data_IF_331163674630
#
_entry.id   IF_331163674630
#
_cell.length_a   1.000
_cell.length_b   1.000
_cell.length_c   1.000
_cell.angle_alpha   90.00
_cell.angle_beta   90.00
_cell.angle_gamma   90.00
#
_symmetry.space_group_name_H-M   'P 1'
#
loop_
_entity.id
_entity.type
_entity.pdbx_description
1 polymer ?
#
# COMPACT_ATOMS: atom_id res chain seq x y z
N UNK A 1 -9.35 -23.11 16.71
CA UNK A 1 -10.06 -22.00 15.83
C UNK A 1 -9.03 -21.03 15.53
N UNK A 2 -8.95 -19.79 16.76
CA UNK A 2 -7.36 -19.64 16.67
C UNK A 2 -6.26 -19.11 15.79
N UNK A 3 -5.61 -20.43 16.10
CA UNK A 3 -4.37 -21.11 15.38
C UNK A 3 -4.69 -21.42 14.12
N UNK A 4 -5.89 -21.86 13.49
CA UNK A 4 -6.51 -21.80 12.08
C UNK A 4 -6.37 -20.84 11.46
N UNK A 5 -6.94 -19.37 12.21
CA UNK A 5 -6.97 -17.94 11.24
C UNK A 5 -6.01 -17.83 11.59
N UNK A 6 -4.81 -17.75 12.38
CA UNK A 6 -3.00 -17.43 12.06
C UNK A 6 -2.62 -18.21 11.26
N UNK A 7 -2.78 -19.54 11.09
CA UNK A 7 -2.51 -20.08 9.33
C UNK A 7 -2.73 -19.77 8.17
N UNK A 8 -4.06 -19.38 8.06
CA UNK A 8 -4.74 -18.32 7.40
C UNK A 8 -4.80 -17.03 6.95
N UNK A 9 -3.62 -16.30 7.80
CA UNK A 9 -2.99 -15.42 8.31
C UNK A 9 -4.29 -13.82 7.57
N UNK A 10 -5.13 -14.50 8.63
CA UNK A 10 -6.34 -13.50 9.32
C UNK A 10 -5.69 -12.98 10.67
N UNK A 11 -6.70 -11.63 10.81
CA UNK A 11 -6.17 -10.91 12.02
C UNK A 11 -6.18 -11.32 13.39
N UNK A 12 -6.92 -12.60 13.08
CA UNK A 12 -7.34 -13.19 14.54
C UNK A 12 -8.70 -13.50 14.52
N UNK A 13 -9.65 -13.59 15.95
CA UNK A 13 -10.91 -14.57 15.75
C UNK A 13 -11.52 -13.57 16.35
N UNK A 14 -12.54 -13.11 17.00
CA UNK A 14 -13.57 -12.65 17.58
C UNK A 14 -14.72 -13.54 18.07
N UNK A 15 -14.64 -13.97 19.58
CA UNK A 15 -15.64 -14.51 20.06
C UNK A 15 -16.61 -14.17 20.90
N UNK A 16 -17.59 -14.35 20.92
CA UNK A 16 -18.81 -13.79 21.83
C UNK A 16 -19.20 -14.72 22.81
N UNK A 17 -19.13 -14.69 23.78
CA UNK A 17 -20.07 -15.11 25.01
C UNK A 17 -21.46 -15.93 24.78
N UNK A 18 -21.65 -17.23 24.45
CA UNK A 18 -22.71 -17.21 24.36
C UNK A 18 -24.12 -17.25 25.03
N UNK A 19 -24.14 -16.66 26.72
CA UNK A 19 -25.67 -16.42 26.89
C UNK A 19 -25.54 -15.05 27.09
N UNK A 20 -24.66 -14.30 26.75
CA UNK A 20 -24.59 -13.02 26.49
C UNK A 20 -25.72 -12.49 25.74
N UNK A 21 -26.44 -11.00 25.77
CA UNK A 21 -27.46 -10.78 24.69
C UNK A 21 -26.89 -10.21 23.19
N UNK A 22 -27.25 -9.72 22.57
CA UNK A 22 -26.46 -8.72 21.49
C UNK A 22 -26.68 -7.41 22.01
N UNK A 23 -25.44 -6.88 22.62
CA UNK A 23 -26.32 -5.09 23.06
C UNK A 23 -24.73 -4.56 22.04
N UNK A 24 -25.30 -3.23 21.56
CA UNK A 24 -24.45 -2.37 20.45
C UNK A 24 -23.69 -1.53 21.70
N UNK A 25 -22.34 -0.75 21.22
CA UNK A 25 -21.75 -0.38 21.95
C UNK A 25 -20.28 -1.20 22.80
N UNK A 26 -19.52 -0.08 23.38
CA UNK A 26 -18.28 -1.48 24.56
C UNK A 26 -19.04 -2.12 25.54
N UNK A 27 -18.45 -3.78 24.86
CA UNK A 27 -18.76 -4.61 26.84
C UNK A 27 -17.81 -5.93 26.62
N UNK A 28 -17.85 -6.43 27.76
CA UNK A 28 -16.98 -7.47 28.03
C UNK A 28 -17.37 -8.77 27.33
N UNK A 29 -18.62 -8.76 26.73
CA UNK A 29 -18.95 -10.36 26.29
C UNK A 29 -18.68 -10.21 24.77
N UNK A 30 -17.55 -9.55 24.42
CA UNK A 30 -16.91 -10.16 23.16
C UNK A 30 -15.36 -9.89 23.20
N UNK A 31 -14.66 -11.16 23.07
CA UNK A 31 -13.09 -11.10 23.41
C UNK A 31 -12.76 -11.72 21.77
N UNK A 32 -11.86 -10.43 21.32
CA UNK A 32 -11.16 -10.49 20.19
C UNK A 32 -9.37 -10.59 20.75
N UNK A 33 -9.00 -12.20 20.33
CA UNK A 33 -7.98 -12.89 20.26
C UNK A 33 -7.24 -12.94 18.83
N UNK A 34 -6.24 -12.41 18.79
CA UNK A 34 -5.13 -11.54 17.28
C UNK A 34 -4.27 -12.68 17.32
N UNK A 35 -4.20 -12.76 16.04
CA UNK A 35 -3.04 -13.64 15.45
C UNK A 35 -1.93 -12.50 14.97
N UNK A 36 -1.04 -12.47 16.29
CA UNK A 36 0.21 -11.72 16.36
C UNK A 36 1.59 -12.30 16.64
N UNK A 37 2.41 -12.42 15.40
CA UNK A 37 3.88 -13.81 15.97
C UNK A 37 4.30 -12.86 16.62
N UNK A 38 5.01 -13.17 18.14
CA UNK A 38 5.86 -12.91 19.09
C UNK A 38 6.98 -12.87 18.81
N UNK A 39 8.23 -12.00 18.60
CA UNK A 39 9.69 -11.84 18.35
C UNK A 39 10.55 -11.09 19.90
N UNK A 40 11.69 -11.92 19.38
CA UNK A 40 12.16 -11.07 20.81
C UNK A 40 13.17 -10.26 19.87
N UNK A 41 13.53 -9.08 21.08
CA UNK A 41 14.24 -7.93 20.65
C UNK A 41 15.38 -7.24 21.76
N UNK A 42 16.03 -7.22 21.21
CA UNK A 42 17.06 -6.21 22.41
C UNK A 42 16.67 -5.31 22.64
N UNK A 43 16.76 -3.97 23.93
CA UNK A 43 16.69 -2.92 24.38
C UNK A 43 18.37 -2.36 24.12
N UNK A 44 18.09 -1.78 22.94
CA UNK A 44 19.29 -0.47 22.95
C UNK A 44 19.27 0.89 23.06
N UNK A 45 17.83 1.27 23.97
CA UNK A 45 17.89 2.52 24.54
C UNK A 45 16.49 2.39 24.85
N UNK A 46 15.86 3.25 25.53
CA UNK A 46 14.59 4.23 25.61
C UNK A 46 13.96 5.67 25.43
N UNK A 47 13.08 6.19 25.25
CA UNK A 47 12.40 7.45 25.29
C UNK A 47 11.74 7.80 26.64
N UNK A 48 12.08 8.87 27.48
CA UNK A 48 11.37 9.82 28.16
C UNK A 48 10.42 10.77 28.41
N UNK A 49 9.29 11.11 29.03
CA UNK A 49 9.31 12.91 29.03
C UNK A 49 8.82 12.82 30.31
N UNK A 50 10.10 13.21 31.09
CA UNK A 50 10.13 13.38 32.77
C UNK A 50 10.77 11.81 32.93
N UNK A 51 10.16 11.42 34.13
CA UNK A 51 9.97 10.24 34.74
C UNK A 51 9.50 9.07 33.77
N UNK A 52 8.55 9.41 32.76
CA UNK A 52 7.38 8.60 32.79
C UNK A 52 8.64 7.59 31.51
N UNK A 53 8.29 6.61 31.07
CA UNK A 53 8.76 5.81 29.50
C UNK A 53 7.80 5.95 28.14
N UNK A 54 7.96 6.50 27.32
CA UNK A 54 7.40 6.42 25.81
C UNK A 54 7.95 5.33 25.11
N UNK A 55 8.54 5.18 24.70
CA UNK A 55 9.10 4.06 24.08
C UNK A 55 10.57 3.16 24.49
N UNK A 56 10.46 2.03 24.18
CA UNK A 56 12.12 1.45 23.88
C UNK A 56 12.68 1.09 22.49
N UNK A 57 13.27 1.49 22.59
CA UNK A 57 14.23 1.50 21.07
C UNK A 57 15.00 0.00 20.94
N UNK A 58 14.11 -0.84 19.86
CA UNK A 58 14.43 -2.06 19.67
C UNK A 58 15.55 -2.83 18.55
N UNK A 59 16.45 -3.21 19.01
CA UNK A 59 17.51 -4.02 18.01
C UNK A 59 17.65 -5.51 18.10
N UNK A 60 17.84 -6.03 16.93
CA UNK A 60 18.20 -7.34 16.57
C UNK A 60 19.98 -7.57 15.99
N UNK A 61 20.68 -8.44 16.21
CA UNK A 61 21.83 -8.90 15.56
C UNK A 61 21.63 -9.34 13.97
N UNK A 62 22.23 -8.91 13.49
CA UNK A 62 22.28 -8.93 11.77
C UNK A 62 23.92 -9.11 11.37
N UNK A 63 24.04 -10.09 10.26
CA UNK A 63 25.36 -11.06 9.95
C UNK A 63 26.00 -12.04 11.07
N UNK A 64 27.16 -12.34 10.51
CA UNK A 64 27.57 -13.67 11.19
C UNK A 64 28.83 -13.54 11.37
N UNK A 65 28.58 -14.90 12.51
CA UNK A 65 30.01 -15.03 13.65
C UNK A 65 30.65 -13.83 14.24
N UNK A 66 31.87 -12.91 13.83
CA UNK A 66 32.23 -11.45 14.52
C UNK A 66 31.98 -10.60 13.96
N UNK A 67 31.32 -10.56 13.06
CA UNK A 67 31.12 -9.58 11.91
C UNK A 67 29.43 -9.29 12.76
N UNK A 68 28.95 -9.87 13.71
CA UNK A 68 27.83 -9.63 14.62
C UNK A 68 27.03 -7.64 14.80
N UNK A 69 26.33 -7.46 14.36
CA UNK A 69 26.55 -5.66 14.58
C UNK A 69 24.75 -6.01 14.97
N UNK A 70 24.58 -5.07 15.86
CA UNK A 70 23.34 -4.64 16.89
C UNK A 70 22.76 -3.48 15.62
N UNK A 71 21.79 -3.96 15.24
CA UNK A 71 20.78 -2.88 14.29
C UNK A 71 19.64 -2.82 15.01
N UNK A 72 19.65 -1.00 14.84
CA UNK A 72 18.07 -0.52 15.49
C UNK A 72 16.91 -1.05 13.92
N UNK A 73 16.05 -1.64 14.88
CA UNK A 73 14.80 -2.03 14.28
C UNK A 73 13.73 -1.32 14.50
N UNK A 74 13.44 -0.60 15.17
CA UNK A 74 12.24 0.06 15.68
C UNK A 74 11.46 0.51 17.24
N UNK A 75 10.94 1.22 17.24
CA UNK A 75 9.97 1.86 18.36
C UNK A 75 9.25 0.58 19.13
N UNK A 76 9.66 0.41 19.83
CA UNK A 76 8.11 -0.27 20.83
C UNK A 76 7.43 0.93 21.69
N UNK A 77 6.29 1.16 21.43
CA UNK A 77 5.55 2.43 22.11
C UNK A 77 4.33 2.11 22.92
N UNK A 78 4.19 0.60 22.90
CA UNK A 78 3.13 0.15 24.33
C UNK A 78 2.87 -0.92 24.30
N UNK A 79 2.42 -1.47 25.57
CA UNK A 79 2.46 -2.87 26.26
C UNK A 79 2.87 -1.99 27.88
N UNK A 80 3.04 -0.99 28.40
CA UNK A 80 3.96 -0.32 29.32
C UNK A 80 2.57 -0.25 30.81
N UNK A 81 1.84 -1.07 31.15
CA UNK A 81 0.70 -0.69 32.30
C UNK A 81 1.76 -0.07 33.28
N UNK A 82 1.10 0.36 34.49
CA UNK A 82 1.69 0.97 35.75
C UNK A 82 2.91 0.15 36.44
N UNK A 83 2.41 -1.68 36.08
CA UNK A 83 2.92 -2.39 37.41
C UNK A 83 4.49 -2.79 36.33
N UNK A 84 4.25 -2.80 34.75
CA UNK A 84 5.05 -2.77 34.40
C UNK A 84 6.18 -2.25 34.13
N UNK A 85 5.61 -0.52 34.21
CA UNK A 85 6.24 0.15 34.24
C UNK A 85 7.06 0.57 35.62
N UNK A 86 6.79 0.07 36.85
CA UNK A 86 7.08 0.42 37.96
C UNK A 86 8.58 -0.69 37.99
N UNK A 87 8.38 -2.30 37.22
CA UNK A 87 9.32 -3.46 36.95
C UNK A 87 10.30 -3.19 36.11
N UNK A 88 10.13 -1.97 35.02
CA UNK A 88 10.81 -2.23 33.75
C UNK A 88 12.01 -1.11 33.84
N UNK A 89 11.51 0.30 34.24
CA UNK A 89 11.93 1.11 34.81
C UNK A 89 13.63 1.97 35.73
N UNK A 90 13.56 0.75 36.28
CA UNK A 90 14.71 0.28 37.22
C UNK A 90 15.66 0.12 36.84
N UNK A 91 15.09 -1.48 36.32
CA UNK A 91 16.05 -2.06 34.84
C UNK A 91 16.96 -1.61 34.10
N UNK A 92 16.05 -0.70 33.60
CA UNK A 92 16.82 0.50 32.09
C UNK A 92 17.56 1.51 32.64
N UNK A 93 17.60 1.82 33.74
CA UNK A 93 18.64 2.52 34.68
C UNK A 93 19.46 1.84 34.75
N UNK A 94 19.93 0.79 35.69
CA UNK A 94 20.87 -0.04 36.15
C UNK A 94 21.74 -0.53 34.67
N UNK A 95 20.96 -0.39 33.05
CA UNK A 95 22.15 -0.58 31.81
C UNK A 95 22.02 0.66 31.12
N UNK A 96 21.79 1.83 31.67
CA UNK A 96 22.10 3.19 30.98
C UNK A 96 23.63 3.45 30.59
N UNK A 97 23.95 4.08 29.63
CA UNK A 97 24.86 3.78 28.43
C UNK A 97 25.16 5.41 27.95
N UNK A 98 26.25 5.83 28.13
CA UNK A 98 26.51 7.25 27.12
C UNK A 98 26.61 6.94 25.84
N UNK A 99 26.74 6.49 25.31
CA UNK A 99 26.93 5.44 23.98
C UNK A 99 26.02 4.52 23.51
N UNK A 100 25.71 5.21 22.27
CA UNK A 100 24.80 4.47 21.26
C UNK A 100 25.40 2.44 21.02
N UNK A 101 24.71 1.45 21.07
CA UNK A 101 24.88 -0.11 21.78
C UNK A 101 24.72 -0.22 20.05
N UNK A 102 23.65 0.50 19.05
CA UNK A 102 23.77 0.11 17.62
C UNK A 102 25.05 0.34 16.67
N UNK A 103 25.34 -0.07 15.63
CA UNK A 103 26.39 0.06 15.09
C UNK A 103 26.47 1.55 14.09
N UNK A 104 27.66 2.10 13.55
CA UNK A 104 27.38 3.06 13.39
C UNK A 104 26.32 3.07 12.02
N UNK A 105 25.63 4.17 11.27
CA UNK A 105 24.67 4.32 10.71
C UNK A 105 23.58 3.19 10.60
N UNK A 106 23.73 2.89 12.05
CA UNK A 106 21.82 1.90 12.53
C UNK A 106 21.57 2.27 13.54
N UNK A 107 22.19 3.57 14.47
CA UNK A 107 21.52 4.10 15.38
C UNK A 107 20.54 4.68 14.78
N UNK A 108 19.09 5.06 15.27
CA UNK A 108 18.14 5.86 14.84
C UNK A 108 18.67 7.25 15.50
N UNK A 109 17.95 8.30 14.93
CA UNK A 109 18.43 9.74 14.88
C UNK A 109 18.11 10.05 16.25
N UNK A 110 19.21 10.88 16.83
CA UNK A 110 19.68 11.21 18.48
C UNK A 110 18.22 12.34 18.49
N UNK A 111 17.61 12.36 19.77
CA UNK A 111 16.47 13.17 20.26
C UNK A 111 17.15 13.16 21.50
N UNK A 112 16.68 14.45 21.92
CA UNK A 112 16.91 15.14 23.69
C UNK A 112 16.40 14.55 24.49
N UNK A 113 15.25 13.31 24.34
CA UNK A 113 15.08 12.50 25.32
C UNK A 113 15.33 11.52 25.73
N UNK A 114 16.18 11.03 24.55
CA UNK A 114 16.46 10.18 24.60
C UNK A 114 17.71 8.69 25.37
N UNK A 115 17.77 8.07 26.39
CA UNK A 115 18.52 7.38 26.98
C UNK A 115 18.91 6.21 26.34
N UNK A 116 20.63 5.91 26.07
CA UNK A 116 20.98 4.47 25.77
C UNK A 116 21.22 3.70 26.46
N UNK A 117 20.78 2.59 26.32
CA UNK A 117 21.24 0.95 27.08
C UNK A 117 22.24 0.58 26.69
N UNK A 118 22.98 -0.56 27.29
CA UNK A 118 23.50 -1.48 27.13
C UNK A 118 22.57 -3.06 26.33
N UNK A 119 23.55 -3.25 26.01
CA UNK A 119 22.50 -4.34 24.71
C UNK A 119 22.52 -5.66 26.13
N UNK A 120 22.11 -5.57 27.17
CA UNK A 120 22.09 -6.59 28.00
C UNK A 120 20.22 -7.35 28.34
N UNK A 121 19.85 -6.48 27.82
CA UNK A 121 17.98 -6.56 28.51
C UNK A 121 17.93 -7.16 26.60
N UNK A 122 17.04 -8.41 27.11
CA UNK A 122 15.84 -8.65 26.45
C UNK A 122 14.87 -8.55 26.28
N UNK A 123 13.94 -8.53 25.47
CA UNK A 123 12.24 -8.14 25.32
C UNK A 123 11.14 -9.01 24.57
N UNK A 124 10.13 -9.20 25.03
CA UNK A 124 9.54 -10.29 24.05
C UNK A 124 8.16 -9.18 23.66
N UNK A 125 8.10 -9.18 22.60
CA UNK A 125 7.29 -8.32 21.81
C UNK A 125 6.28 -8.64 20.89
N UNK A 126 4.91 -8.00 20.55
CA UNK A 126 4.28 -8.85 19.64
C UNK A 126 3.87 -7.51 19.11
N UNK A 127 4.27 -8.11 17.39
CA UNK A 127 3.90 -6.89 16.40
C UNK A 127 3.44 -7.38 15.24
N UNK A 128 3.05 -6.53 14.15
CA UNK A 128 2.19 -6.38 13.18
C UNK A 128 3.11 -7.26 12.33
N UNK A 129 4.06 -7.60 12.11
CA UNK A 129 5.08 -8.30 11.20
C UNK A 129 6.26 -7.45 10.94
N UNK A 130 7.26 -7.98 10.17
CA UNK A 130 8.40 -6.76 10.16
C UNK A 130 8.29 -6.00 8.83
N UNK A 131 8.80 -5.07 8.05
CA UNK A 131 8.47 -4.15 7.17
C UNK A 131 9.61 -4.49 6.32
N UNK A 132 9.87 -3.98 4.92
CA UNK A 132 10.57 -4.75 3.88
C UNK A 132 11.80 -3.99 4.33
N UNK A 133 11.97 -3.10 5.13
CA UNK A 133 13.73 -3.03 5.68
C UNK A 133 14.10 -3.53 6.57
N UNK A 134 12.87 -4.77 7.33
CA UNK A 134 13.52 -4.89 8.88
C UNK A 134 13.33 -4.92 10.08
N UNK A 135 12.54 -3.80 9.95
CA UNK A 135 11.86 -3.27 11.27
C UNK A 135 10.60 -3.72 11.56
N UNK A 136 10.53 -3.64 13.05
CA UNK A 136 9.18 -3.73 13.75
C UNK A 136 7.99 -3.13 13.30
N UNK A 137 6.66 -3.71 13.10
CA UNK A 137 5.71 -2.53 13.12
C UNK A 137 4.66 -2.46 14.14
N UNK A 138 4.42 -1.44 14.41
CA UNK A 138 3.06 -1.70 15.16
C UNK A 138 3.39 -2.71 16.83
N UNK A 139 5.17 -2.50 17.24
CA UNK A 139 5.79 -3.40 18.24
C UNK A 139 4.87 -2.69 19.84
N UNK A 140 4.19 -3.60 20.61
CA UNK A 140 3.89 -3.83 21.95
C UNK A 140 4.64 -4.74 22.81
N UNK A 141 5.37 -4.16 23.88
CA UNK A 141 6.21 -5.02 24.97
C UNK A 141 5.31 -6.24 25.69
N UNK A 142 5.78 -7.26 25.92
CA UNK A 142 5.08 -7.76 26.45
C UNK A 142 5.84 -8.27 27.55
N UNK A 143 6.94 -8.83 27.32
CA UNK A 143 7.94 -8.88 29.43
C UNK A 143 9.21 -9.09 28.85
N UNK A 144 10.30 -9.18 29.50
CA UNK A 144 11.41 -9.34 29.72
C UNK A 144 12.23 -10.88 29.88
N UNK A 145 12.84 -11.16 29.26
CA UNK A 145 13.44 -12.65 28.65
C UNK A 145 14.50 -12.35 29.16
N UNK A 146 14.74 -13.05 30.52
CA UNK A 146 15.86 -12.86 31.88
C UNK A 146 16.09 -14.45 31.29
N UNK A 147 16.01 -15.55 30.58
CA UNK A 147 16.47 -16.83 30.57
C UNK A 147 16.94 -17.10 29.28
N UNK A 148 17.46 -15.69 28.06
CA UNK A 148 17.98 -15.58 27.39
C UNK A 148 19.07 -14.88 27.01
N UNK A 149 20.50 -14.83 26.58
CA UNK A 149 21.27 -14.03 26.66
C UNK A 149 21.03 -12.97 25.46
N UNK A 150 21.65 -11.67 25.35
CA UNK A 150 21.01 -10.67 24.26
C UNK A 150 21.61 -10.99 22.81
N UNK A 151 22.98 -12.31 23.11
CA UNK A 151 23.76 -12.23 21.78
C UNK A 151 23.16 -13.33 21.31
N UNK A 152 21.90 -13.99 21.44
CA UNK A 152 21.16 -14.90 20.73
C UNK A 152 19.97 -14.47 19.88
N UNK A 153 19.57 -13.40 20.01
CA UNK A 153 18.58 -12.76 19.21
C UNK A 153 18.59 -12.55 17.60
N UNK A 154 18.08 -13.00 16.57
CA UNK A 154 18.38 -12.82 15.82
C UNK A 154 16.79 -12.54 15.16
N UNK A 155 17.02 -11.94 13.85
CA UNK A 155 15.58 -11.14 13.32
C UNK A 155 14.98 -13.04 12.62
N UNK A 156 13.95 -13.33 12.51
CA UNK A 156 13.30 -14.29 12.45
C UNK A 156 13.03 -13.59 10.38
N UNK A 157 13.38 -14.57 9.35
CA UNK A 157 13.05 -14.49 7.99
C UNK A 157 11.69 -15.74 7.91
N UNK A 158 10.39 -14.72 7.38
CA UNK A 158 9.42 -15.41 6.76
C UNK A 158 9.95 -16.40 6.16
N UNK A 159 8.87 -17.89 6.41
CA UNK A 159 9.33 -18.64 5.26
C UNK A 159 8.25 -18.80 4.13
N UNK A 160 8.70 -19.27 2.98
CA UNK A 160 7.50 -18.99 1.79
C UNK A 160 6.64 -19.94 2.00
N UNK A 161 4.96 -19.53 2.21
CA UNK A 161 3.90 -20.30 1.88
C UNK A 161 3.71 -21.24 0.40
N UNK A 162 3.48 -22.24 0.87
CA UNK A 162 3.28 -23.48 0.13
C UNK A 162 1.69 -23.38 -0.12
N UNK A 163 1.49 -23.82 -1.78
CA UNK A 163 0.65 -23.27 -2.56
C UNK A 163 -1.06 -24.15 -1.76
N UNK A 164 -2.19 -23.31 -1.34
CA UNK A 164 -3.29 -24.58 -0.58
C UNK A 164 -4.25 -24.13 -1.81
N UNK A 165 -4.55 -24.94 -2.40
CA UNK A 165 -6.03 -25.06 -3.44
C UNK A 165 -7.06 -24.34 -2.99
N UNK A 166 -8.58 -22.79 -3.59
CA UNK A 166 -9.10 -22.41 -2.93
C UNK A 166 -10.29 -23.18 -3.12
N UNK A 167 -11.34 -23.27 -2.43
CA UNK A 167 -12.78 -23.66 -2.87
C UNK A 167 -13.50 -22.51 -3.23
N UNK A 168 -14.50 -22.63 -4.13
CA UNK A 168 -14.88 -21.25 -4.85
C UNK A 168 -16.41 -20.89 -3.77
N UNK A 169 -16.35 -19.52 -3.70
CA UNK A 169 -17.33 -18.93 -3.44
C UNK A 169 -18.51 -18.39 -4.58
N UNK A 170 -19.64 -18.68 -4.04
CA UNK A 170 -20.99 -18.53 -4.64
C UNK A 170 -21.80 -16.91 -4.15
N UNK A 171 -22.25 -15.79 -4.75
CA UNK A 171 -21.90 -14.57 -4.47
C UNK A 171 -23.65 -14.30 -3.54
N UNK A 172 -23.39 -13.79 -2.59
CA UNK A 172 -24.86 -13.09 -1.79
C UNK A 172 -24.90 -11.52 -2.09
N UNK A 173 -26.20 -11.84 -2.60
CA UNK A 173 -27.24 -10.29 -2.68
C UNK A 173 -26.17 -9.19 -1.49
N UNK A 174 -25.90 -7.93 -2.16
CA UNK A 174 -25.85 -6.82 -1.59
C UNK A 174 -27.09 -5.80 -0.50
N UNK A 175 -27.22 -5.96 0.32
CA UNK A 175 -27.70 -4.99 0.93
C UNK A 175 -27.19 -3.15 1.09
N UNK A 176 -28.19 -2.53 0.97
CA UNK A 176 -27.76 -1.03 0.79
C UNK A 176 -27.20 -0.92 2.34
N UNK A 177 -26.24 -0.26 2.33
CA UNK A 177 -25.48 0.15 3.12
C UNK A 177 -26.23 1.71 4.03
N UNK A 178 -26.96 1.81 4.90
CA UNK A 178 -27.34 2.86 5.18
C UNK A 178 -26.18 3.66 5.97
N UNK A 179 -26.46 4.93 5.59
CA UNK A 179 -25.57 5.77 6.17
C UNK A 179 -25.90 6.51 7.59
N UNK A 180 -24.50 5.76 8.63
CA UNK A 180 -24.52 6.24 9.54
C UNK A 180 -24.19 7.60 10.13
N UNK A 181 -24.79 8.73 10.45
CA UNK A 181 -24.49 9.74 10.94
C UNK A 181 -23.46 10.27 12.63
N UNK A 182 -22.09 9.67 12.38
CA UNK A 182 -21.61 10.25 13.28
C UNK A 182 -20.90 11.52 13.24
N UNK A 183 -21.54 11.96 14.14
CA UNK A 183 -20.88 13.64 14.56
C UNK A 183 -19.64 13.46 14.79
N UNK A 184 -18.22 14.47 15.11
CA UNK A 184 -16.87 14.02 14.57
C UNK A 184 -16.68 14.40 16.51
N UNK A 185 -16.19 13.14 17.00
CA UNK A 185 -15.19 13.05 18.27
C UNK A 185 -13.84 13.65 18.26
N UNK A 186 -13.46 14.16 18.70
CA UNK A 186 -11.92 15.02 18.46
C UNK A 186 -10.98 13.87 18.38
N UNK A 187 -11.02 13.12 18.02
CA UNK A 187 -9.73 11.73 17.45
C UNK A 187 -9.46 12.29 16.06
N UNK A 188 -8.17 12.23 15.34
CA UNK A 188 -7.68 12.89 14.00
C UNK A 188 -8.05 11.70 13.45
N UNK A 189 -9.05 11.99 12.34
CA UNK A 189 -9.29 11.17 11.37
C UNK A 189 -8.66 10.01 10.95
N UNK A 190 -8.39 8.66 11.10
CA UNK A 190 -7.23 7.76 10.91
C UNK A 190 -7.98 6.68 9.73
N UNK A 191 -7.28 6.71 8.66
CA UNK A 191 -7.22 5.35 7.43
C UNK A 191 -6.14 4.88 7.67
N UNK A 192 -6.03 3.27 7.24
CA UNK A 192 -4.75 2.71 7.31
C UNK A 192 -3.75 3.38 7.64
N UNK A 193 -3.74 3.58 8.95
CA UNK A 193 -3.03 4.09 9.85
C UNK A 193 -2.11 5.66 9.43
N UNK A 194 -2.89 6.37 8.41
CA UNK A 194 -2.89 7.94 7.92
C UNK A 194 -3.52 9.29 8.41
N UNK A 195 -2.79 9.95 9.19
CA UNK A 195 -3.55 11.02 9.58
C UNK A 195 -4.38 11.75 7.99
N UNK A 196 -5.75 11.69 8.52
CA UNK A 196 -6.27 12.38 6.94
C UNK A 196 -6.85 13.95 7.47
N UNK A 197 -6.43 15.01 6.96
CA UNK A 197 -6.24 15.99 7.64
C UNK A 197 -7.59 16.93 6.17
N UNK A 198 -8.54 17.55 7.10
CA UNK A 198 -9.97 17.79 6.55
C UNK A 198 -10.30 16.92 5.58
N UNK A 199 -10.84 16.18 6.86
CA UNK A 199 -11.68 14.25 6.28
C UNK A 199 -12.94 15.33 5.52
N UNK A 200 -13.55 16.39 5.78
CA UNK A 200 -14.57 16.35 5.41
C UNK A 200 -14.81 17.56 4.25
N UNK A 201 -13.75 17.18 3.82
CA UNK A 201 -13.32 18.09 2.85
C UNK A 201 -13.68 17.75 1.27
N UNK A 202 -14.94 18.27 0.83
CA UNK A 202 -15.28 17.62 -0.79
C UNK A 202 -14.24 17.76 -1.42
N UNK A 203 -14.08 16.05 -2.06
CA UNK A 203 -13.14 16.75 -3.53
C UNK A 203 -14.27 16.51 -4.60
N UNK A 204 -15.63 16.29 -4.58
CA UNK A 204 -16.48 15.61 -5.65
C UNK A 204 -17.42 16.51 -4.83
N UNK A 205 -17.35 18.32 -5.43
CA UNK A 205 -18.71 18.68 -4.96
C UNK A 205 -19.90 18.48 -4.91
N UNK A 206 -20.26 18.27 -6.36
CA UNK A 206 -21.26 17.80 -7.16
C UNK A 206 -21.98 17.26 -6.81
N UNK A 207 -21.60 16.11 -6.43
CA UNK A 207 -22.52 14.94 -6.02
C UNK A 207 -23.18 14.75 -5.13
N UNK A 208 -24.12 14.03 -4.57
CA UNK A 208 -25.08 14.33 -3.86
C UNK A 208 -25.55 12.77 -2.75
N UNK A 209 -25.17 12.82 -1.81
CA UNK A 209 -23.61 13.83 -1.29
C UNK A 209 -23.22 13.87 -1.91
N UNK A 210 -22.00 14.75 -1.46
CA UNK A 210 -20.56 15.23 -1.73
C UNK A 210 -19.93 14.15 -1.50
N UNK A 211 -18.67 14.04 -2.05
CA UNK A 211 -17.40 12.80 -2.08
C UNK A 211 -16.80 13.66 -1.45
N UNK A 212 -16.19 13.03 0.06
CA UNK A 212 -15.31 13.61 0.79
C UNK A 212 -13.65 13.46 0.63
N UNK A 213 -12.63 13.84 1.10
CA UNK A 213 -11.17 13.45 1.48
C UNK A 213 -11.08 11.88 2.41
N UNK A 214 -11.98 12.29 3.19
CA UNK A 214 -11.57 10.89 3.70
C UNK A 214 -12.75 9.72 3.58
N UNK A 215 -13.46 9.69 2.09
CA UNK A 215 -14.73 8.87 1.50
C UNK A 215 -13.55 8.42 0.28
N UNK A 216 -12.54 9.47 0.05
CA UNK A 216 -11.36 8.60 -0.98
C UNK A 216 -10.22 7.46 0.02
N UNK A 217 -9.92 8.27 0.70
CA UNK A 217 -9.41 7.35 1.30
C UNK A 217 -9.86 5.79 2.16
N UNK A 218 -10.93 6.24 2.63
CA UNK A 218 -11.46 5.06 2.62
C UNK A 218 -12.38 3.85 1.50
N UNK A 219 -12.37 4.64 0.37
CA UNK A 219 -12.61 4.12 -1.31
C UNK A 219 -10.80 3.31 -1.48
N UNK A 220 -9.77 3.79 -0.99
CA UNK A 220 -8.85 3.04 -1.46
C UNK A 220 -8.14 1.63 -0.76
N UNK A 221 -8.74 2.39 0.87
CA UNK A 221 -8.52 1.19 1.64
C UNK A 221 -9.15 -0.04 1.05
N UNK A 222 -10.54 0.30 0.66
CA UNK A 222 -12.20 -0.90 0.51
C UNK A 222 -11.08 -1.52 -0.74
N UNK A 223 -10.76 -0.80 -1.83
CA UNK A 223 -10.18 -1.73 -3.02
C UNK A 223 -8.70 -2.24 -3.04
N UNK A 224 -7.64 -1.78 -1.99
CA UNK A 224 -6.50 -1.01 -1.83
C UNK A 224 -5.90 -3.02 -1.94
N UNK A 225 -6.11 -4.03 -1.99
CA UNK A 225 -5.57 -5.41 -2.18
C UNK A 225 -5.96 -5.71 -2.98
N UNK A 226 -6.89 -4.89 -4.38
CA UNK A 226 -6.99 -5.17 -5.43
C UNK A 226 -6.10 -4.80 -6.59
N UNK A 227 -6.40 -3.11 -5.88
CA UNK A 227 -5.83 -2.24 -6.72
C UNK A 227 -3.85 -1.99 -6.78
N UNK A 228 -3.78 -2.64 -5.83
CA UNK A 228 -2.30 -2.63 -5.23
C UNK A 228 -1.33 -3.73 -6.33
N UNK A 229 -1.59 -4.86 -6.52
CA UNK A 229 -1.02 -5.60 -7.24
C UNK A 229 -0.85 -4.51 -8.84
N UNK A 230 -1.74 -3.76 -9.65
CA UNK A 230 -1.73 -3.27 -10.85
C UNK A 230 -0.70 -2.03 -10.62
N UNK A 231 -0.48 -1.62 -9.16
CA UNK A 231 0.60 -0.73 -9.23
C UNK A 231 1.71 -0.57 -8.59
N UNK A 232 1.96 -1.49 -7.71
CA UNK A 232 3.35 -1.83 -6.72
C UNK A 232 4.20 -2.28 -7.69
N UNK A 233 5.48 -1.88 -7.57
CA UNK A 233 6.66 -2.00 -8.70
C UNK A 233 6.52 -0.90 -9.57
N UNK A 234 5.52 -0.18 -9.71
CA UNK A 234 5.77 0.64 -10.88
C UNK A 234 5.86 1.89 -10.76
N UNK A 235 6.07 2.47 -11.65
CA UNK A 235 6.89 4.21 -11.24
C UNK A 235 5.03 4.58 -11.62
N UNK A 236 4.90 5.81 -10.60
CA UNK A 236 3.30 6.13 -10.78
C UNK A 236 3.12 6.93 -10.48
N UNK A 237 2.67 8.03 -11.46
CA UNK A 237 2.44 9.83 -11.54
C UNK A 237 0.72 10.12 -10.82
N UNK A 238 1.10 11.15 -10.09
CA UNK A 238 -0.54 11.13 -9.70
C UNK A 238 -1.21 12.39 -10.03
N UNK A 239 -2.77 12.82 -10.02
CA UNK A 239 -2.96 13.90 -10.42
C UNK A 239 -3.59 13.96 -9.55
N UNK A 240 -3.56 15.50 -8.76
CA UNK A 240 -3.60 16.12 -7.55
C UNK A 240 -4.59 17.09 -7.59
N UNK A 241 -5.49 17.05 -6.79
CA UNK A 241 -6.98 17.92 -7.03
C UNK A 241 -6.95 18.14 -5.53
N UNK A 242 -6.36 19.00 -4.32
CA UNK A 242 -6.16 19.74 -3.58
C UNK A 242 -7.39 20.48 -3.09
N UNK A 243 -8.16 21.16 -3.62
CA UNK A 243 -9.57 22.14 -4.08
C UNK A 243 -10.79 21.24 -4.24
N UNK A 244 -10.51 19.78 -4.78
CA UNK A 244 -11.85 18.97 -5.22
C UNK A 244 -11.08 18.98 -6.97
N UNK A 245 -12.16 17.97 -7.23
CA UNK A 245 -11.91 17.83 -8.94
C UNK A 245 -12.23 19.17 -10.08
N UNK A 246 -13.51 19.80 -9.42
CA UNK A 246 -13.53 21.84 -10.05
C UNK A 246 -12.74 22.53 -9.19
N UNK A 247 -11.78 22.56 -8.42
CA UNK A 247 -10.86 23.61 -7.84
C UNK A 247 -10.11 23.90 -9.13
N UNK A 248 -9.91 25.00 -8.89
CA UNK A 248 -8.81 26.10 -9.45
C UNK A 248 -7.41 25.07 -9.48
N UNK A 249 -7.17 24.08 -8.48
CA UNK A 249 -5.38 23.76 -7.89
C UNK A 249 -5.98 22.26 -9.12
N UNK A 250 -5.48 21.83 -10.04
CA UNK A 250 -5.34 20.32 -10.55
C UNK A 250 -3.91 20.09 -11.11
N UNK A 251 -3.11 19.16 -10.46
CA UNK A 251 -1.37 19.07 -11.33
C UNK A 251 -1.19 17.72 -11.62
N UNK A 252 -0.25 17.34 -12.14
CA UNK A 252 0.68 16.45 -12.40
C UNK A 252 1.38 16.31 -11.54
N UNK A 253 1.75 15.43 -10.65
CA UNK A 253 2.94 15.33 -9.85
C UNK A 253 3.69 13.29 -10.47
N UNK A 254 5.10 13.84 -10.55
CA UNK A 254 5.85 12.53 -10.99
C UNK A 254 7.03 12.73 -9.86
N UNK A 255 7.14 13.22 -8.84
CA UNK A 255 8.19 13.66 -8.20
C UNK A 255 7.40 13.23 -6.78
N UNK A 256 8.25 12.98 -5.62
CA UNK A 256 8.07 13.00 -4.23
C UNK A 256 8.52 14.81 -3.75
N UNK A 257 8.04 15.31 -3.09
CA UNK A 257 7.79 16.34 -2.87
C UNK A 257 8.33 16.76 -0.94
N UNK A 258 8.84 17.81 -0.55
CA UNK A 258 9.17 17.44 0.54
C UNK A 258 8.00 17.59 1.37
N UNK A 259 8.35 16.75 3.15
CA UNK A 259 7.16 16.53 3.26
C UNK A 259 5.96 15.05 3.18
N UNK A 260 6.47 14.56 1.86
CA UNK A 260 5.70 13.55 0.96
C UNK A 260 5.76 12.42 2.53
N UNK A 261 4.64 11.44 2.29
CA UNK A 261 5.04 10.15 3.34
C UNK A 261 5.90 9.57 3.05
N UNK A 262 6.43 8.80 4.16
CA UNK A 262 7.24 7.78 3.81
C UNK A 262 6.99 6.67 3.57
N UNK A 263 5.48 6.38 3.61
CA UNK A 263 4.77 4.93 2.96
C UNK A 263 4.45 5.10 1.37
N UNK A 264 5.05 6.22 0.67
CA UNK A 264 5.50 6.40 -0.47
C UNK A 264 6.67 6.38 -0.71
N UNK A 265 7.56 5.32 -1.63
CA UNK A 265 8.66 4.86 -2.55
C UNK A 265 9.16 5.65 -3.37
N UNK A 266 10.41 5.34 -3.81
CA UNK A 266 11.09 6.77 -5.21
C UNK A 266 11.88 5.10 -5.75
N UNK A 267 11.49 5.67 -7.13
CA UNK A 267 12.48 4.69 -8.62
C UNK A 267 12.98 5.80 -9.39
N UNK A 268 14.62 4.79 -9.58
CA UNK A 268 14.86 5.83 -10.82
C UNK A 268 14.49 5.26 -11.60
N UNK A 269 14.14 6.20 -12.90
CA UNK A 269 13.80 5.75 -14.18
C UNK A 269 14.56 6.60 -15.14
N UNK A 270 15.22 5.42 -16.37
CA UNK A 270 16.12 6.05 -17.61
C UNK A 270 15.59 7.08 -18.08
N UNK A 271 16.42 7.98 -18.12
CA UNK A 271 16.15 9.62 -18.99
C UNK A 271 15.45 10.06 -18.25
N UNK A 272 14.88 9.89 -17.11
CA UNK A 272 14.33 11.23 -16.03
C UNK A 272 15.64 11.43 -14.60
N UNK A 273 15.77 12.70 -14.51
CA UNK A 273 16.70 13.44 -13.63
C UNK A 273 16.26 13.33 -12.19
N UNK A 274 15.22 12.90 -12.12
CA UNK A 274 14.64 13.19 -10.80
C UNK A 274 13.69 11.19 -10.49
N UNK A 275 13.75 11.11 -9.10
CA UNK A 275 13.13 9.39 -8.99
C UNK A 275 11.64 10.25 -9.02
N UNK A 276 11.16 8.80 -9.54
CA UNK A 276 9.80 9.07 -9.83
C UNK A 276 9.20 8.50 -8.23
N UNK A 277 7.57 8.79 -8.21
CA UNK A 277 6.91 8.65 -7.18
C UNK A 277 6.76 6.83 -7.44
N UNK A 278 6.26 5.62 -6.55
CA UNK A 278 5.61 4.73 -6.40
C UNK A 278 5.25 4.25 -5.24
N UNK A 279 4.04 3.82 -5.13
CA UNK A 279 3.22 3.23 -4.53
C UNK A 279 3.06 1.30 -4.39
N UNK A 280 3.78 1.01 -3.11
CA UNK A 280 3.97 -0.49 -3.25
C UNK A 280 3.19 -0.83 -2.04
N UNK A 281 2.51 -0.34 -1.48
CA UNK A 281 1.51 -0.80 -0.39
C UNK A 281 0.11 -0.20 -0.18
N UNK A 282 -0.39 -0.83 0.38
CA UNK A 282 -1.92 -0.44 0.21
C UNK A 282 -2.59 0.89 1.00
N UNK A 283 -1.50 0.94 2.38
CA UNK A 283 -1.31 1.97 3.16
C UNK A 283 -0.57 3.11 2.64
N UNK A 284 0.00 3.04 1.60
CA UNK A 284 0.30 4.12 0.77
C UNK A 284 -0.38 4.55 -0.43
N UNK A 285 -1.35 4.50 -0.26
CA UNK A 285 -2.99 4.37 -1.30
C UNK A 285 -4.03 5.56 -0.12
N UNK A 286 -3.77 5.13 1.47
CA UNK A 286 -4.06 6.20 1.97
C UNK A 286 -3.25 7.82 2.08
N UNK A 287 -1.98 7.35 2.03
CA UNK A 287 -1.19 8.71 1.57
C UNK A 287 -1.53 9.73 0.77
N UNK A 288 -1.63 8.94 -0.66
CA UNK A 288 -2.12 9.34 -1.82
C UNK A 288 -3.35 10.46 -1.32
N UNK A 289 -4.34 9.78 -1.09
CA UNK A 289 -5.59 10.29 -0.78
C UNK A 289 -5.16 11.98 -0.05
N UNK A 290 -4.49 11.89 1.56
CA UNK A 290 -4.25 12.46 2.49
C UNK A 290 -3.44 13.62 1.38
N UNK A 291 -2.63 13.81 0.47
CA UNK A 291 -2.22 14.73 -0.43
C UNK A 291 -3.11 14.72 -1.78
N UNK A 292 -4.17 14.38 -1.58
CA UNK A 292 -5.54 14.90 -2.63
C UNK A 292 -5.41 14.62 -4.02
N UNK A 293 -4.64 13.07 -3.88
CA UNK A 293 -4.53 12.16 -5.21
C UNK A 293 -5.90 11.45 -5.97
N UNK A 294 -6.30 12.23 -6.84
CA UNK A 294 -7.35 11.68 -7.10
C UNK A 294 -7.69 10.87 -8.36
N UNK A 295 -6.25 10.62 -9.00
CA UNK A 295 -6.06 9.89 -10.36
C UNK A 295 -4.78 9.17 -9.99
N UNK A 296 -4.34 8.17 -9.84
CA UNK A 296 -3.21 7.40 -10.02
C UNK A 296 -2.77 6.93 -11.56
N UNK A 297 -1.50 7.22 -12.00
CA UNK A 297 -1.09 6.39 -13.56
C UNK A 297 0.26 5.57 -13.21
N UNK A 298 -0.06 4.44 -13.13
CA UNK A 298 0.90 3.69 -12.85
C UNK A 298 1.74 3.37 -14.50
N UNK A 299 2.94 3.21 -14.74
CA UNK A 299 3.71 2.84 -15.65
C UNK A 299 2.99 1.81 -15.87
N UNK A 300 3.41 1.08 -17.21
CA UNK A 300 3.03 -0.47 -18.06
C UNK A 300 4.00 -0.99 -17.84
N UNK A 301 4.95 -0.97 -17.44
CA UNK A 301 6.60 -1.62 -17.19
C UNK A 301 6.25 -3.09 -16.37
N UNK A 302 7.25 -3.72 -16.15
CA UNK A 302 7.22 -5.08 -15.15
C UNK A 302 7.61 -4.18 -13.71
N UNK A 303 6.23 -4.74 -12.31
CA UNK A 303 7.15 -4.70 -11.20
C UNK A 303 8.49 -4.37 -11.06
N UNK A 304 9.09 -3.46 -10.68
CA UNK A 304 10.58 -3.43 -10.43
C UNK A 304 11.67 -3.42 -11.32
N UNK A 305 10.59 -3.15 -12.64
CA UNK A 305 11.86 -3.14 -13.96
C UNK A 305 11.12 -1.87 -14.45
N UNK A 306 11.31 -0.56 -14.85
CA UNK A 306 10.55 0.15 -15.76
C UNK A 306 11.20 0.11 -16.91
N UNK A 307 12.23 -0.29 -17.36
CA UNK A 307 12.57 -0.81 -18.73
C UNK A 307 11.81 -2.00 -19.59
N UNK A 308 11.91 -2.44 -18.35
CA UNK A 308 10.69 -4.29 -19.10
C UNK A 308 8.98 -3.70 -19.87
N UNK A 309 8.74 -3.83 -20.41
CA UNK A 309 7.34 -3.37 -20.85
C UNK A 309 6.36 -4.70 -20.00
N UNK A 310 5.37 -4.41 -18.91
CA UNK A 310 4.74 -5.57 -18.34
C UNK A 310 3.85 -5.46 -18.95
N UNK A 311 2.53 -5.10 -19.52
CA UNK A 311 1.48 -4.82 -20.39
C UNK A 311 1.32 -4.07 -21.62
N UNK A 312 0.50 -4.13 -22.51
CA UNK A 312 -0.09 -3.83 -23.60
C UNK A 312 -1.18 -2.90 -23.16
N UNK A 313 -1.65 -1.67 -23.30
CA UNK A 313 -2.52 -0.89 -23.19
C UNK A 313 -3.00 -0.44 -25.01
N UNK A 314 -4.27 -0.82 -25.09
CA UNK A 314 -4.91 0.12 -26.43
C UNK A 314 -6.27 0.76 -25.72
N UNK A 315 -5.86 1.78 -25.82
CA UNK A 315 -6.64 3.23 -25.60
C UNK A 315 -8.34 3.52 -26.89
N UNK A 316 -9.28 3.04 -26.31
CA UNK A 316 -10.35 3.59 -27.37
C UNK A 316 -11.00 4.61 -26.94
N UNK A 317 -10.45 5.99 -27.52
CA UNK A 317 -11.06 7.33 -26.99
C UNK A 317 -11.98 7.47 -27.77
N UNK A 318 -13.32 7.60 -28.08
CA UNK A 318 -14.34 8.46 -29.13
C UNK A 318 -14.16 9.17 -29.20
N UNK A 319 -14.55 10.25 -30.57
CA UNK A 319 -15.29 11.06 -30.85
C UNK A 319 -16.38 11.75 -30.31
N UNK A 320 -16.63 13.15 -29.79
CA UNK A 320 -17.53 12.96 -28.94
C UNK A 320 -19.45 12.75 -29.30
N UNK A 321 -18.96 12.37 -30.77
CA UNK A 321 -20.68 12.04 -31.21
C UNK A 321 -20.08 10.66 -31.93
N UNK A 322 -19.86 9.40 -31.22
CA UNK A 322 -19.56 8.29 -30.99
C UNK A 322 -20.47 7.64 -29.96
N UNK A 323 -21.30 7.00 -29.81
CA UNK A 323 -21.77 6.35 -28.33
C UNK A 323 -21.13 5.65 -28.15
N UNK A 324 -21.52 5.24 -26.72
CA UNK A 324 -20.42 3.98 -26.41
C UNK A 324 -20.53 2.57 -26.53
N UNK A 325 -21.65 2.06 -27.09
CA UNK A 325 -21.68 0.91 -27.60
C UNK A 325 -20.43 0.89 -29.04
N UNK A 326 -20.40 1.76 -29.73
CA UNK A 326 -19.23 1.26 -30.94
C UNK A 326 -18.19 0.93 -30.16
N UNK A 327 -17.94 1.67 -28.96
CA UNK A 327 -16.91 1.69 -28.42
C UNK A 327 -16.14 0.06 -27.82
N UNK A 328 -17.71 -0.26 -26.99
CA UNK A 328 -17.70 -1.45 -26.51
C UNK A 328 -17.61 -3.02 -27.76
N UNK A 329 -18.09 -2.40 -29.46
CA UNK A 329 -17.79 -2.96 -30.31
C UNK A 329 -16.03 -3.38 -30.49
N UNK A 330 -15.79 -1.65 -30.73
CA UNK A 330 -14.33 -2.50 -31.15
C UNK A 330 -13.51 -2.51 -30.13
N UNK A 331 -13.92 -2.49 -28.60
CA UNK A 331 -12.87 -3.51 -27.52
C UNK A 331 -12.94 -4.71 -27.50
N UNK A 332 -14.12 -5.25 -28.01
CA UNK A 332 -14.63 -6.82 -28.40
C UNK A 332 -13.57 -7.04 -29.34
N UNK A 333 -13.73 -6.17 -31.04
CA UNK A 333 -13.08 -6.51 -31.94
C UNK A 333 -11.07 -6.67 -31.54
N UNK A 334 -10.85 -5.47 -31.18
CA UNK A 334 -9.68 -5.69 -30.57
C UNK A 334 -9.29 -6.94 -29.81
N UNK A 335 -9.97 -7.03 -28.46
CA UNK A 335 -9.84 -8.38 -28.19
C UNK A 335 -9.71 -9.73 -28.83
N UNK A 336 -11.02 -10.02 -29.61
CA UNK A 336 -11.11 -10.88 -30.45
C UNK A 336 -9.55 -11.24 -31.69
N UNK A 337 -9.13 -10.06 -31.86
CA UNK A 337 -7.75 -10.18 -32.70
C UNK A 337 -6.39 -10.77 -31.80
N UNK A 338 -6.57 -10.06 -30.70
CA UNK A 338 -5.38 -10.18 -29.81
C UNK A 338 -5.49 -11.72 -29.58
N UNK A 339 -6.74 -12.48 -29.52
CA UNK A 339 -7.07 -13.69 -28.72
C UNK A 339 -6.14 -14.71 -29.64
N UNK A 340 -6.83 -14.24 -31.24
CA UNK A 340 -6.05 -15.19 -32.63
C UNK A 340 -4.97 -15.23 -32.46
N UNK A 341 -3.99 -14.41 -31.50
CA UNK A 341 -2.47 -14.65 -31.32
C UNK A 341 -2.37 -15.31 -30.37
N UNK A 342 -2.98 -15.78 -29.60
CA UNK A 342 -2.73 -16.44 -28.38
C UNK A 342 -2.96 -15.84 -27.33
N UNK A 343 -3.16 -14.33 -27.06
CA UNK A 343 -2.85 -13.60 -26.21
C UNK A 343 -4.08 -13.13 -25.19
N UNK A 344 -4.11 -12.64 -24.25
CA UNK A 344 -5.20 -13.01 -23.09
C UNK A 344 -5.60 -11.31 -22.58
N UNK A 345 -6.36 -10.94 -23.50
CA UNK A 345 -7.22 -9.35 -23.51
C UNK A 345 -7.92 -9.35 -22.13
N UNK A 346 -7.71 -7.99 -21.19
CA UNK A 346 -8.91 -7.75 -20.33
C UNK A 346 -9.08 -6.57 -20.71
N UNK A 347 -10.39 -5.66 -20.43
CA UNK A 347 -10.85 -4.65 -20.79
C UNK A 347 -11.11 -4.10 -18.97
N UNK A 348 -10.71 -3.11 -18.98
CA UNK A 348 -11.63 -1.56 -17.86
C UNK A 348 -12.22 -0.65 -18.81
N UNK A 349 -13.03 -0.09 -18.25
CA UNK A 349 -13.47 1.15 -18.29
C UNK A 349 -12.11 2.27 -17.52
N UNK A 350 -11.83 3.32 -18.73
CA UNK A 350 -11.26 4.33 -18.58
C UNK A 350 -11.83 5.48 -17.22
N UNK A 351 -13.16 5.62 -17.06
CA UNK A 351 -13.38 6.52 -16.33
C UNK A 351 -13.96 7.65 -16.74
N UNK A 352 -13.60 8.17 -18.05
CA UNK A 352 -14.00 8.88 -18.92
C UNK A 352 -15.34 8.34 -20.16
N UNK A 353 -15.28 8.72 -20.94
CA UNK A 353 -15.67 8.28 -22.57
C UNK A 353 -15.40 6.89 -23.03
N UNK A 354 -14.39 6.61 -22.52
CA UNK A 354 -13.28 5.50 -23.06
C UNK A 354 -13.28 3.79 -23.04
N UNK A 355 -12.67 3.14 -23.53
CA UNK A 355 -11.90 1.60 -23.27
C UNK A 355 -10.52 1.50 -23.08
N UNK A 356 -10.55 0.68 -21.78
CA UNK A 356 -8.90 0.10 -22.47
C UNK A 356 -9.00 -1.28 -22.13
N UNK A 357 -8.24 -1.67 -23.55
CA UNK A 357 -7.82 -3.27 -23.90
C UNK A 357 -6.71 -3.57 -22.99
N UNK A 358 -6.16 -4.29 -22.10
CA UNK A 358 -4.75 -4.65 -21.67
C UNK A 358 -4.46 -6.15 -21.92
N UNK A 359 -3.14 -6.03 -21.99
CA UNK A 359 -2.83 -7.52 -22.27
C UNK A 359 -1.40 -7.72 -21.37
N UNK A 360 -1.68 -8.61 -19.77
CA UNK A 360 -0.41 -8.59 -19.47
C UNK A 360 0.75 -9.53 -20.60
N UNK A 361 2.23 -8.71 -20.31
CA UNK A 361 2.96 -9.08 -20.87
C UNK A 361 4.16 -10.38 -19.58
N UNK A 362 4.32 -11.25 -20.21
CA UNK A 362 5.49 -12.21 -19.26
C UNK A 362 6.91 -11.03 -19.20
N UNK A 363 7.61 -11.72 -17.85
CA UNK A 363 8.68 -10.77 -17.34
C UNK A 363 10.20 -11.96 -18.00
N UNK A 364 9.91 -12.69 -18.40
CA UNK A 364 10.93 -13.89 -19.16
C UNK A 364 12.06 -13.35 -20.64
N UNK A 365 12.70 -13.99 -21.00
CA UNK A 365 13.70 -13.40 -21.98
C UNK A 365 13.46 -13.35 -23.43
N UNK A 366 12.30 -14.03 -23.63
CA UNK A 366 11.14 -13.71 -24.58
C UNK A 366 10.25 -12.31 -24.68
N UNK A 367 9.93 -11.90 -23.32
CA UNK A 367 9.37 -10.71 -23.51
C UNK A 367 10.24 -9.38 -23.93
N UNK A 368 9.42 -8.77 -24.86
CA UNK A 368 9.73 -7.66 -25.93
C UNK A 368 10.14 -6.62 -25.19
N UNK A 369 11.49 -5.85 -26.13
CA UNK A 369 11.37 -4.14 -25.47
C UNK A 369 10.28 -3.27 -25.67
N UNK A 370 10.50 -2.05 -25.34
CA UNK A 370 9.22 -1.07 -25.75
C UNK A 370 9.06 -0.84 -26.87
N UNK A 371 10.37 -0.92 -27.91
CA UNK A 371 9.79 -0.02 -29.35
C UNK A 371 9.33 -1.30 -29.81
N UNK A 372 9.44 -2.80 -29.41
CA UNK A 372 9.15 -4.46 -30.20
C UNK A 372 7.74 -4.02 -30.00
N UNK A 373 7.08 -3.68 -27.90
CA UNK A 373 5.79 -3.65 -27.92
C UNK A 373 5.40 -2.81 -28.70
N UNK A 374 5.50 -1.57 -28.79
CA UNK A 374 4.93 -0.38 -29.87
C UNK A 374 5.09 -0.53 -31.00
N UNK A 375 5.77 -1.29 -31.73
CA UNK A 375 5.26 -1.30 -33.06
C UNK A 375 4.21 -2.81 -32.89
N UNK A 376 4.44 -3.62 -32.45
CA UNK A 376 3.00 -4.84 -32.21
C UNK A 376 1.50 -4.01 -32.38
N UNK A 377 1.50 -3.12 -30.78
CA UNK A 377 0.45 -2.53 -30.53
C UNK A 377 0.14 -1.47 -31.75
N UNK A 378 0.81 -0.56 -32.60
CA UNK A 378 0.62 -0.11 -33.75
C UNK A 378 -0.07 -0.49 -35.19
N UNK A 379 0.51 -1.98 -34.95
CA UNK A 379 0.36 -2.52 -35.83
C UNK A 379 -0.87 -3.05 -36.06
N UNK A 380 -1.38 -3.84 -34.73
CA UNK A 380 -3.09 -3.95 -34.79
C UNK A 380 -3.86 -2.90 -34.82
N UNK A 381 -3.51 -2.08 -34.32
CA UNK A 381 -4.47 -0.49 -34.66
C UNK A 381 -4.60 -0.08 -36.15
N UNK A 382 -3.51 -0.51 -36.71
CA UNK A 382 -3.29 0.17 -37.97
C UNK A 382 -3.79 -0.69 -38.82
N UNK A 383 -4.00 -1.99 -38.88
CA UNK A 383 -4.50 -3.02 -39.14
C UNK A 383 -6.50 -2.75 -39.63
N UNK A 384 -6.49 -2.61 -38.13
CA UNK A 384 -7.83 -2.11 -37.47
C UNK A 384 -8.54 -1.04 -38.81
N UNK A 385 -7.55 -0.35 -38.05
CA UNK A 385 -7.96 1.23 -38.93
C UNK A 385 -8.14 1.28 -40.54
N UNK A 386 -7.01 0.22 -40.97
CA UNK A 386 -6.97 0.14 -42.62
C UNK A 386 -8.48 -0.96 -43.08
N UNK A 387 -9.32 -2.29 -42.25
CA UNK A 387 -9.88 -2.49 -42.33
C UNK A 387 -11.29 -2.13 -42.49
N UNK A 388 -11.41 -0.51 -41.26
CA UNK A 388 -12.43 -0.09 -40.97
C UNK A 388 -12.15 1.50 -40.70
N UNK A 389 -12.09 2.10 -41.73
CA UNK A 389 -11.39 3.40 -41.95
C UNK A 389 -12.39 4.13 -41.69
N UNK A 390 -14.40 4.04 -41.68
CA UNK A 390 -15.04 4.58 -40.92
C UNK A 390 -15.15 5.14 -39.70
N UNK A 391 -14.69 3.79 -39.15
CA UNK A 391 -15.01 3.64 -37.75
C UNK A 391 -13.59 3.99 -36.49
N UNK A 392 -12.32 3.69 -37.92
CA UNK A 392 -11.60 3.72 -36.84
C UNK A 392 -9.89 4.66 -37.32
N UNK A 393 -9.33 5.29 -36.42
CA UNK A 393 -8.11 6.29 -36.48
C UNK A 393 -7.01 6.06 -35.93
N UNK A 394 -5.73 5.94 -36.11
CA UNK A 394 -4.68 5.74 -35.40
C UNK A 394 -3.95 7.27 -35.35
N UNK A 395 -4.33 8.26 -36.48
CA UNK A 395 -3.96 9.52 -36.62
C UNK A 395 -4.28 10.89 -35.42
N UNK A 396 -3.19 11.16 -34.58
CA UNK A 396 -3.43 11.66 -33.27
C UNK A 396 -4.76 13.40 -33.46
N UNK A 397 -3.97 13.18 -35.08
CA UNK A 397 -4.75 14.89 -35.64
C UNK A 397 -6.65 14.60 -34.99
N UNK A 398 -6.77 15.83 -34.52
CA UNK A 398 -8.36 15.88 -34.00
C UNK A 398 -9.17 16.50 -35.02
N UNK A 399 -9.07 16.71 -36.29
CA UNK A 399 -9.89 16.99 -37.41
C UNK A 399 -10.28 16.08 -38.05
N UNK A 400 -9.16 14.32 -37.94
CA UNK A 400 -9.54 13.00 -38.58
C UNK A 400 -10.26 12.91 -37.44
N UNK A 401 -10.42 12.69 -36.46
CA UNK A 401 -11.49 12.04 -35.51
C UNK A 401 -13.33 12.43 -35.32
N UNK A 402 -13.65 12.84 -35.96
CA UNK A 402 -14.60 13.20 -36.26
C UNK A 402 -15.86 11.61 -36.75
N UNK A 403 -16.71 11.43 -36.11
CA UNK A 403 -17.16 10.36 -36.19
C UNK A 403 -16.49 8.72 -35.68
N UNK A 404 -15.45 9.17 -35.32
CA UNK A 404 -14.53 7.76 -35.21
C UNK A 404 -14.09 7.48 -33.94
N UNK A 405 -14.08 6.37 -33.41
CA UNK A 405 -12.75 5.90 -32.60
C UNK A 405 -11.62 6.02 -32.87
N UNK A 406 -10.59 6.93 -31.88
CA UNK A 406 -9.22 6.81 -32.09
C UNK A 406 -8.62 5.58 -31.23
N UNK A 407 -7.87 5.48 -31.66
CA UNK A 407 -7.10 4.10 -31.60
C UNK A 407 -5.77 4.41 -30.76
N UNK A 408 -5.53 4.71 -29.72
CA UNK A 408 -4.16 4.98 -28.94
C UNK A 408 -3.32 3.65 -28.75
N UNK A 409 -2.27 3.27 -28.88
CA UNK A 409 -1.93 1.84 -29.18
C UNK A 409 -0.05 1.97 -28.17
#
# INVERSE_FOLDING_TARGET
VLQSACRMHLEGIVSKELDAPYKSGRGGSWTKAKCRAGHEVIIGGWTSEGRRLRSLLAGVHRGDGKSRKLVYVGRVGTGFGESVMRALVPKLREVESKTSPFAAGASPPKEANMHWARPDLVAEIEFAGWTGAGNVRQAAFKGLRGDKPAEEVEAEVAANPEKVEMAKPTPRKTSKLKRATETPSSGKAMVMGVSISHPDKPLWPNEKPPVTKIELARYYEAVGDWMIDHIAGRPCSIVRTPDGIDGKQKFFQRHAMAGSSHLLSEVKVSGDKKPYLQIDRVEGLAAVAQMGATELHPWNCQPGNPDLPGRLVFDLDPAPDVGFDAVVAGAREIAARLRKLGLVPFCKTTGGKGLHVVVPLTDDKKSPDWDTAKTFTREICRRLADEEPDRYVINMAKKERTGRIFLDY
#
